data_IF_885382532319
#
_entry.id   IF_885382532319
#
_cell.length_a   1.000
_cell.length_b   1.000
_cell.length_c   1.000
_cell.angle_alpha   90.00
_cell.angle_beta   90.00
_cell.angle_gamma   90.00
#
_symmetry.space_group_name_H-M   'P 1'
#
loop_
_entity.id
_entity.type
_entity.pdbx_description
1 polymer ?
#
# COMPACT_ATOMS: atom_id res chain seq x y z
N UNK A 1 43.27 -19.64 0.54
CA UNK A 1 42.75 -19.19 0.01
C UNK A 1 41.73 -19.90 -0.48
N UNK A 2 40.26 -19.56 -0.09
CA UNK A 2 39.20 -20.84 0.14
C UNK A 2 38.26 -20.42 -1.35
N UNK A 3 38.17 -21.35 -2.41
CA UNK A 3 37.40 -21.27 -3.51
C UNK A 3 35.79 -21.46 -2.96
N UNK A 4 35.48 -20.36 -3.75
CA UNK A 4 33.43 -19.99 -3.52
C UNK A 4 32.95 -21.60 -3.93
N UNK A 5 33.25 -21.98 -4.87
CA UNK A 5 32.96 -22.16 -6.05
C UNK A 5 32.53 -24.34 -5.10
N UNK A 6 34.07 -24.18 -4.99
CA UNK A 6 34.17 -25.85 -4.30
C UNK A 6 34.60 -25.77 -2.88
N UNK A 7 35.18 -25.41 -2.45
CA UNK A 7 35.29 -25.03 -0.68
C UNK A 7 36.52 -25.55 -0.60
N UNK A 8 37.27 -25.72 -1.54
CA UNK A 8 39.24 -26.22 -1.92
C UNK A 8 39.24 -25.34 -0.81
N UNK A 9 40.32 -25.68 0.52
CA UNK A 9 41.18 -24.37 0.36
C UNK A 9 42.49 -24.51 0.33
N UNK A 10 43.32 -23.46 -1.04
CA UNK A 10 44.25 -24.02 -1.44
C UNK A 10 45.96 -23.25 -0.41
N UNK A 11 46.55 -23.71 -0.49
CA UNK A 11 48.08 -23.10 -0.16
C UNK A 11 48.06 -22.04 -0.84
N UNK A 12 48.14 -20.75 -0.48
CA UNK A 12 47.99 -19.43 -1.11
C UNK A 12 49.06 -19.45 -2.47
N UNK A 13 49.72 -20.38 -3.28
CA UNK A 13 50.73 -20.14 -4.10
C UNK A 13 50.04 -20.12 -5.53
N UNK A 14 48.39 -20.24 -5.76
CA UNK A 14 47.96 -19.63 -7.44
C UNK A 14 46.42 -19.00 -6.70
N UNK A 15 45.99 -17.97 -7.81
CA UNK A 15 45.05 -16.94 -7.42
C UNK A 15 43.82 -18.05 -8.66
N UNK A 16 44.09 -19.16 -8.84
CA UNK A 16 43.34 -20.33 -9.35
C UNK A 16 43.30 -21.33 -8.65
N UNK A 17 41.52 -21.92 -8.55
CA UNK A 17 41.85 -23.00 -7.55
C UNK A 17 42.07 -23.98 -8.80
N UNK A 18 42.64 -25.00 -8.01
CA UNK A 18 43.01 -26.13 -9.00
C UNK A 18 42.49 -27.47 -9.54
N UNK A 19 40.73 -26.94 -8.37
CA UNK A 19 40.07 -27.94 -8.47
C UNK A 19 38.61 -27.67 -9.44
N UNK A 20 38.66 -26.38 -9.84
CA UNK A 20 37.58 -26.18 -10.52
C UNK A 20 38.09 -24.62 -11.81
N UNK A 21 39.21 -24.66 -11.53
CA UNK A 21 40.08 -23.23 -12.52
C UNK A 21 39.63 -21.68 -12.32
N UNK A 22 38.35 -21.23 -11.10
CA UNK A 22 38.21 -20.48 -10.84
C UNK A 22 38.81 -19.83 -9.90
N UNK A 23 38.75 -18.11 -10.18
CA UNK A 23 39.70 -17.55 -9.15
C UNK A 23 39.12 -17.83 -7.74
N UNK A 24 40.37 -18.09 -6.29
CA UNK A 24 40.09 -18.46 -5.29
C UNK A 24 40.14 -16.78 -4.87
N UNK A 25 38.76 -17.07 -3.59
CA UNK A 25 39.19 -15.51 -2.86
C UNK A 25 39.92 -15.73 -1.73
N UNK A 26 40.62 -14.99 -0.98
CA UNK A 26 41.16 -14.88 0.29
C UNK A 26 39.86 -14.79 1.27
N UNK A 27 39.94 -16.24 2.14
CA UNK A 27 39.42 -16.83 3.07
C UNK A 27 39.07 -15.20 4.01
N UNK A 28 38.04 -15.04 4.12
CA UNK A 28 37.87 -13.62 5.11
C UNK A 28 37.97 -11.82 3.97
N UNK A 29 37.84 -12.40 2.58
CA UNK A 29 37.28 -10.97 2.52
C UNK A 29 35.90 -10.65 2.93
N UNK A 30 35.76 -9.28 3.25
CA UNK A 30 34.13 -8.87 3.41
C UNK A 30 33.29 -9.53 2.03
N UNK A 31 31.94 -9.88 2.79
CA UNK A 31 30.85 -9.79 1.90
C UNK A 31 30.65 -8.65 1.21
N UNK A 32 30.16 -8.95 -0.36
CA UNK A 32 29.88 -7.74 -1.18
C UNK A 32 29.47 -6.80 -0.58
N UNK A 33 29.38 -5.56 -0.02
CA UNK A 33 28.46 -4.48 0.19
C UNK A 33 27.09 -4.00 -1.09
N UNK A 34 26.03 -4.72 -0.33
CA UNK A 34 24.68 -4.48 -1.39
C UNK A 34 25.28 -2.62 -2.03
N UNK A 35 25.33 -2.00 -2.61
CA UNK A 35 25.16 -0.96 -3.50
C UNK A 35 23.81 -0.67 -3.25
N UNK A 36 23.15 -0.71 -2.37
CA UNK A 36 21.75 -0.05 -3.09
C UNK A 36 21.82 0.96 -4.11
N UNK A 37 21.31 0.85 -5.24
CA UNK A 37 21.12 2.14 -6.05
C UNK A 37 20.90 3.48 -6.15
N UNK A 38 21.44 4.45 -6.47
CA UNK A 38 20.34 5.73 -5.91
C UNK A 38 19.23 5.74 -6.46
N UNK A 39 18.18 5.21 -7.69
CA UNK A 39 17.62 4.76 -7.98
C UNK A 39 16.59 3.90 -8.01
N UNK A 40 17.04 2.71 -6.90
CA UNK A 40 16.06 2.33 -5.64
C UNK A 40 15.73 3.37 -5.22
N UNK A 41 16.67 3.79 -4.06
CA UNK A 41 16.48 5.29 -3.26
C UNK A 41 15.41 5.82 -3.65
N UNK A 42 15.58 6.37 -4.78
CA UNK A 42 14.31 7.23 -5.39
C UNK A 42 13.10 6.50 -5.65
N UNK A 43 13.01 5.56 -6.10
CA UNK A 43 11.28 4.93 -6.17
C UNK A 43 10.86 4.60 -5.12
N UNK A 44 12.01 4.35 -3.95
CA UNK A 44 11.00 3.60 -2.75
C UNK A 44 10.53 5.17 -1.92
N UNK A 45 11.40 6.47 -2.37
CA UNK A 45 10.94 7.39 -0.98
C UNK A 45 9.12 7.95 -2.20
N UNK A 46 10.02 8.14 -3.80
CA UNK A 46 8.50 8.12 -4.05
C UNK A 46 7.24 7.98 -4.33
N UNK A 47 7.97 6.57 -4.68
CA UNK A 47 6.79 5.08 -4.17
C UNK A 47 5.89 5.25 -2.82
N UNK A 48 6.68 5.77 -1.63
CA UNK A 48 5.92 5.66 -0.63
C UNK A 48 5.17 6.81 0.06
N UNK A 49 5.89 7.89 -1.09
CA UNK A 49 4.79 9.31 -0.61
C UNK A 49 3.73 8.79 -1.61
N UNK A 50 3.63 8.56 -3.04
CA UNK A 50 2.67 8.41 -3.73
C UNK A 50 1.84 7.40 -2.94
N UNK A 51 1.72 6.24 -2.67
CA UNK A 51 0.96 5.49 -1.60
C UNK A 51 0.00 6.17 -0.65
N UNK A 52 1.00 6.85 0.75
CA UNK A 52 0.25 7.52 1.42
C UNK A 52 -0.47 8.63 1.61
N UNK A 53 -0.29 9.17 -0.21
CA UNK A 53 -1.22 10.31 -0.57
C UNK A 53 -2.93 9.78 -1.21
N UNK A 54 -2.49 8.58 -2.22
CA UNK A 54 -3.64 7.92 -2.14
C UNK A 54 -4.42 7.01 -1.34
N UNK A 55 -3.66 6.61 -0.37
CA UNK A 55 -4.23 6.25 0.89
C UNK A 55 -5.40 7.52 1.83
N UNK A 56 -4.85 8.17 2.00
CA UNK A 56 -5.42 9.24 2.48
C UNK A 56 -6.32 10.04 1.98
N UNK A 57 -6.41 10.00 0.15
CA UNK A 57 -7.51 10.46 -0.57
C UNK A 57 -8.49 9.54 -0.42
N UNK A 58 -8.23 8.01 -0.38
CA UNK A 58 -9.02 7.14 -0.44
C UNK A 58 -9.98 6.99 1.04
N UNK A 59 -9.33 7.44 2.09
CA UNK A 59 -10.17 7.28 3.11
C UNK A 59 -11.27 8.50 3.22
N UNK A 60 -10.55 9.31 2.76
CA UNK A 60 -11.49 11.09 2.86
C UNK A 60 -12.81 11.03 1.50
N UNK A 61 -12.54 10.38 0.98
CA UNK A 61 -13.86 9.82 -0.24
C UNK A 61 -14.81 8.83 0.26
N UNK A 62 -14.46 7.78 1.09
CA UNK A 62 -14.95 6.93 1.28
C UNK A 62 -15.74 7.56 2.74
N UNK A 63 -15.22 8.88 3.43
CA UNK A 63 -15.73 9.16 4.89
C UNK A 63 -16.97 10.63 3.84
N UNK A 64 -16.71 11.06 2.98
CA UNK A 64 -17.92 11.87 2.02
C UNK A 64 -18.47 11.25 1.36
N UNK A 65 -18.71 9.98 1.24
CA UNK A 65 -19.68 9.08 0.36
C UNK A 65 -20.46 8.57 1.54
N UNK A 66 -20.03 7.90 2.61
CA UNK A 66 -20.83 8.35 3.98
C UNK A 66 -21.82 9.21 4.43
N UNK A 67 -20.75 10.57 4.18
CA UNK A 67 -21.78 11.72 4.52
C UNK A 67 -22.99 11.59 3.53
N UNK A 68 -22.82 11.90 2.50
CA UNK A 68 -24.18 11.56 1.46
C UNK A 68 -25.11 10.66 1.88
N UNK A 69 -24.81 9.49 1.78
CA UNK A 69 -25.87 8.45 2.21
C UNK A 69 -26.52 8.83 3.12
N UNK A 70 -25.73 9.38 4.49
CA UNK A 70 -26.71 9.98 5.43
C UNK A 70 -27.35 11.12 5.56
N UNK A 71 -26.86 12.02 4.74
CA UNK A 71 -27.80 13.56 3.91
C UNK A 71 -28.71 12.82 3.56
N UNK A 72 -29.13 11.96 2.25
CA UNK A 72 -30.19 11.27 1.59
C UNK A 72 -31.03 10.52 2.44
N UNK A 73 -30.56 9.58 2.95
CA UNK A 73 -31.69 9.65 4.34
C UNK A 73 -32.53 9.98 4.89
N UNK A 74 -31.73 11.38 5.63
CA UNK A 74 -32.46 11.99 6.32
C UNK A 74 -33.11 13.06 5.37
N UNK A 75 -32.98 13.41 4.60
CA UNK A 75 -34.23 14.28 3.78
C UNK A 75 -35.19 13.00 3.40
N UNK A 76 -34.95 12.07 3.19
CA UNK A 76 -36.15 11.43 2.68
C UNK A 76 -37.38 10.80 3.77
N UNK A 77 -36.19 10.73 4.73
CA UNK A 77 -37.00 11.15 6.09
C UNK A 77 -38.13 12.35 6.05
N UNK A 78 -37.64 13.26 5.88
CA UNK A 78 -38.49 14.81 6.43
C UNK A 78 -39.76 14.52 4.96
N UNK A 79 -38.83 14.26 4.13
CA UNK A 79 -40.19 14.02 2.93
C UNK A 79 -40.94 13.24 3.22
N UNK A 80 -41.02 11.87 3.79
CA UNK A 80 -42.12 10.83 4.77
C UNK A 80 -43.12 11.86 5.42
N UNK A 81 -42.01 12.29 6.38
CA UNK A 81 -42.95 13.07 7.41
C UNK A 81 -44.02 14.47 6.99
N UNK A 82 -43.37 14.78 6.16
CA UNK A 82 -44.33 15.88 5.43
C UNK A 82 -45.72 15.51 4.48
N UNK A 83 -45.01 14.04 3.88
CA UNK A 83 -46.20 13.33 3.02
C UNK A 83 -47.42 12.89 4.39
N UNK A 84 -46.76 12.24 5.33
CA UNK A 84 -47.83 12.24 6.39
C UNK A 84 -48.42 13.33 6.98
N UNK A 85 -48.10 14.48 7.06
CA UNK A 85 -48.87 15.60 7.40
C UNK A 85 -49.54 16.07 6.36
N UNK A 86 -49.37 15.98 5.25
CA UNK A 86 -50.40 16.31 4.04
C UNK A 86 -51.56 15.35 3.72
N UNK A 87 -51.54 14.04 4.23
CA UNK A 87 -52.24 12.71 4.21
C UNK A 87 -53.48 13.38 5.52
N UNK A 88 -52.72 13.91 6.60
CA UNK A 88 -53.69 13.94 7.70
C UNK A 88 -54.62 15.12 7.72
N UNK A 89 -54.10 16.25 7.22
CA UNK A 89 -54.43 17.36 6.78
C UNK A 89 -55.90 17.25 5.40
N UNK A 90 -55.60 16.39 4.87
CA UNK A 90 -56.88 15.96 3.90
C UNK A 90 -57.48 15.28 4.10
N UNK A 91 -57.58 13.80 5.30
CA UNK A 91 -58.19 13.13 6.04
C UNK A 91 -58.75 13.64 6.81
N UNK A 92 -58.53 15.06 7.70
CA UNK A 92 -59.66 15.81 8.52
C UNK A 92 -60.68 16.84 7.80
N UNK A 93 -59.99 17.23 6.42
CA UNK A 93 -60.72 17.92 5.22
C UNK A 93 -62.39 16.41 4.93
N UNK A 94 -62.14 15.43 5.03
CA UNK A 94 -62.98 14.42 4.43
C UNK A 94 -63.95 13.83 5.81
N UNK A 95 -63.35 14.36 6.93
CA UNK A 95 -64.52 13.82 7.94
C UNK A 95 -65.04 14.75 8.07
N UNK A 96 -65.18 16.85 8.01
CA UNK A 96 -65.99 17.14 7.98
C UNK A 96 -67.55 17.50 7.92
N UNK A 97 -68.54 17.64 8.28
CA UNK A 97 -69.20 17.26 8.53
C UNK A 97 -70.64 17.75 7.04
#
# INVERSE_FOLDING_TARGET
MQCPACGYAAPGVSPLCPQCGRKSLPAGAPPPRAKTSPLFLRLLVYGSLAFGVALFFKGRLEALLDAETALKESALFQQTLEQRRRVQAAVLETDGP
#
